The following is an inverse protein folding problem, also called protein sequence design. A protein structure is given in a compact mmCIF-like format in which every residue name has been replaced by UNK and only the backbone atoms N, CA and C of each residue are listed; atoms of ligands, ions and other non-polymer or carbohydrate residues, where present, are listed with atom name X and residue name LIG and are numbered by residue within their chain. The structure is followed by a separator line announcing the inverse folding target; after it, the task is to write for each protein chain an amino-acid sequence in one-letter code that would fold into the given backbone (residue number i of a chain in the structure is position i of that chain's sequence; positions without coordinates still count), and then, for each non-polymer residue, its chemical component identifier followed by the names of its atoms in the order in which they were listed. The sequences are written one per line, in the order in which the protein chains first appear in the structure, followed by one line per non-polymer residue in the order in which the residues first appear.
data_IF_416686876668
#
_entry.id   IF_416686876668
#
_cell.length_a   1.000
_cell.length_b   1.000
_cell.length_c   1.000
_cell.angle_alpha   90.00
_cell.angle_beta   90.00
_cell.angle_gamma   90.00
#
_symmetry.space_group_name_H-M   'P 1'
#
loop_
_entity.id
_entity.type
_entity.pdbx_description
1 polymer ?
#
# COMPACT_ATOMS: atom_id res chain seq x y z
N UNK A 1 16.30 25.67 -1.32
CA UNK A 1 15.20 24.94 -2.06
C UNK A 1 14.12 24.85 -0.31
N UNK A 2 13.24 25.68 -0.79
CA UNK A 2 12.23 25.85 0.20
C UNK A 2 11.10 24.97 1.13
N UNK A 3 11.01 24.69 2.65
CA UNK A 3 10.47 24.00 2.96
C UNK A 3 8.85 23.64 2.92
N UNK A 4 8.48 24.11 1.74
CA UNK A 4 6.55 24.20 1.18
C UNK A 4 6.74 23.60 -0.42
N UNK A 5 7.89 22.90 -0.97
CA UNK A 5 8.01 22.25 -2.32
C UNK A 5 7.11 21.01 -2.20
N UNK A 6 6.11 21.02 -2.85
CA UNK A 6 5.48 19.49 -2.80
C UNK A 6 6.34 18.34 -3.60
N UNK A 7 7.05 18.82 -4.34
CA UNK A 7 8.31 17.61 -4.87
C UNK A 7 9.14 17.24 -4.18
N UNK A 8 9.51 18.26 -3.06
CA UNK A 8 10.53 18.12 -2.04
C UNK A 8 9.88 17.10 -0.77
N UNK A 9 8.76 17.29 -0.45
CA UNK A 9 7.62 16.81 0.48
C UNK A 9 7.26 15.16 -0.08
N UNK A 10 6.85 15.03 -1.62
CA UNK A 10 6.99 13.93 -2.01
C UNK A 10 8.10 13.00 -1.87
N UNK A 11 9.56 13.51 -2.25
CA UNK A 11 10.90 12.60 -2.17
C UNK A 11 11.02 12.36 -0.86
N UNK A 12 11.02 13.13 0.44
CA UNK A 12 11.14 12.91 1.65
C UNK A 12 10.21 11.87 2.13
N UNK A 13 9.35 11.48 1.92
CA UNK A 13 7.96 10.61 2.27
C UNK A 13 9.10 8.93 1.28
N UNK A 14 9.18 9.37 0.27
CA UNK A 14 9.98 7.95 -1.01
C UNK A 14 11.05 7.85 0.05
N UNK A 15 11.63 8.89 0.48
CA UNK A 15 13.57 8.41 1.59
C UNK A 15 12.83 7.29 2.77
N UNK A 16 12.12 8.08 2.93
CA UNK A 16 11.49 7.00 4.88
C UNK A 16 10.94 5.91 4.39
N UNK A 17 10.79 5.98 3.09
CA UNK A 17 10.03 4.53 2.85
C UNK A 17 11.45 3.71 2.61
N UNK A 18 12.04 3.89 1.89
CA UNK A 18 13.28 3.62 1.46
C UNK A 18 14.48 2.98 2.58
N UNK A 19 14.25 4.18 3.44
CA UNK A 19 15.54 3.66 4.29
C UNK A 19 14.86 2.98 5.62
N UNK A 20 13.77 2.56 5.95
CA UNK A 20 12.76 1.79 6.67
C UNK A 20 12.32 0.65 6.11
N UNK A 21 12.35 0.39 4.73
CA UNK A 21 12.17 -0.52 4.41
C UNK A 21 10.30 -1.07 4.41
N UNK A 22 10.09 0.09 3.64
CA UNK A 22 8.30 0.32 4.12
C UNK A 22 7.58 -0.15 3.01
N UNK A 23 6.29 -0.98 3.30
CA UNK A 23 5.53 -1.08 2.13
C UNK A 23 5.08 0.04 1.33
N UNK A 24 5.05 0.11 -0.27
CA UNK A 24 4.79 1.49 -0.99
C UNK A 24 3.24 1.18 -0.90
N UNK A 25 2.52 0.51 -0.77
CA UNK A 25 1.22 0.73 -1.23
C UNK A 25 0.35 0.49 0.40
N UNK A 26 0.71 0.05 1.06
CA UNK A 26 0.11 0.33 2.56
C UNK A 26 1.03 1.45 2.99
N UNK A 27 1.82 2.17 2.57
CA UNK A 27 1.87 3.57 3.06
C UNK A 27 0.93 4.86 2.66
N UNK A 28 1.38 4.06 1.29
CA UNK A 28 0.03 5.25 0.52
C UNK A 28 -1.08 5.43 0.91
N UNK A 29 -1.83 4.32 0.93
CA UNK A 29 -3.03 3.56 1.55
C UNK A 29 -3.29 4.61 2.96
N UNK A 30 -2.39 4.41 3.92
CA UNK A 30 -1.97 5.07 5.00
C UNK A 30 -2.71 6.70 4.80
N UNK A 31 -1.99 7.31 4.02
CA UNK A 31 -1.85 8.40 3.89
C UNK A 31 -3.49 8.89 4.27
N UNK A 32 -4.54 8.41 3.47
CA UNK A 32 -6.13 8.47 4.24
C UNK A 32 -5.87 8.74 5.46
N UNK A 33 -5.45 7.96 6.24
CA UNK A 33 -5.49 8.23 7.42
C UNK A 33 -4.12 8.50 8.52
N UNK A 34 -3.56 9.90 8.65
CA UNK A 34 -2.36 10.05 8.98
C UNK A 34 -2.26 9.98 10.40
N UNK A 35 -3.56 10.16 11.09
CA UNK A 35 -3.69 9.56 12.77
C UNK A 35 -2.97 8.17 13.01
N UNK A 36 -3.25 7.51 12.10
CA UNK A 36 -2.96 5.81 12.17
C UNK A 36 -1.34 6.19 11.82
N UNK A 37 -0.50 7.12 10.67
CA UNK A 37 0.34 6.84 9.91
C UNK A 37 1.70 7.81 11.27
N UNK A 38 0.96 8.72 12.20
CA UNK A 38 1.56 9.34 13.01
C UNK A 38 1.97 8.48 13.86
N UNK A 39 1.44 7.24 14.46
CA UNK A 39 2.07 6.75 14.87
C UNK A 39 3.13 5.69 14.95
N UNK A 40 3.59 5.45 13.42
CA UNK A 40 5.02 5.12 12.86
C UNK A 40 6.18 6.06 13.01
N UNK A 41 7.07 6.01 14.11
CA UNK A 41 7.77 7.26 14.70
C UNK A 41 8.88 7.76 13.03
N UNK A 42 8.85 6.53 12.78
CA UNK A 42 9.64 6.79 11.05
C UNK A 42 9.18 8.17 9.93
N UNK A 43 7.68 8.25 10.39
CA UNK A 43 7.27 9.44 9.81
C UNK A 43 7.17 10.85 10.30
N UNK A 44 7.90 10.76 11.52
CA UNK A 44 7.88 11.72 12.64
C UNK A 44 7.95 13.42 11.96
N UNK A 45 9.03 13.34 11.39
CA UNK A 45 9.65 14.98 10.62
C UNK A 45 8.91 15.14 9.57
N UNK A 46 8.43 13.84 8.71
CA UNK A 46 7.56 14.27 7.75
C UNK A 46 6.79 14.36 7.53
N UNK A 47 5.75 14.17 8.83
CA UNK A 47 4.09 14.26 9.24
C UNK A 47 4.17 15.31 9.43
N UNK A 48 5.08 16.02 10.33
CA UNK A 48 4.92 17.52 10.46
C UNK A 48 5.16 18.92 9.29
N UNK A 49 5.85 18.18 8.37
CA UNK A 49 5.73 18.69 7.14
C UNK A 49 4.73 18.51 6.72
N UNK A 50 3.95 17.29 6.57
CA UNK A 50 3.06 17.63 5.64
C UNK A 50 1.77 17.74 6.53
N UNK A 51 1.94 17.79 7.41
CA UNK A 51 0.73 18.45 8.33
C UNK A 51 0.57 20.28 8.14
N UNK A 52 1.49 20.87 7.94
CA UNK A 52 2.25 22.13 7.22
C UNK A 52 0.72 22.48 5.66
N UNK A 53 1.07 21.80 4.92
CA UNK A 53 0.98 21.37 3.74
C UNK A 53 -0.68 21.29 3.56
N UNK A 54 -1.20 20.08 4.13
CA UNK A 54 -2.66 20.38 4.53
C UNK A 54 -3.41 20.93 5.03
N UNK A 55 -3.27 21.90 6.09
CA UNK A 55 -3.67 22.82 7.03
C UNK A 55 -3.93 23.94 5.82
N UNK A 56 -2.74 24.19 5.09
CA UNK A 56 -3.21 24.92 3.42
C UNK A 56 -4.55 24.76 2.47
N UNK A 57 -4.60 23.42 2.53
CA UNK A 57 -5.36 23.04 2.06
C UNK A 57 -7.09 22.60 2.32
N UNK A 58 -7.90 23.22 2.14
CA UNK A 58 -9.49 23.33 3.03
C UNK A 58 -10.17 21.95 1.59
N UNK A 59 -9.74 21.06 1.40
CA UNK A 59 -10.20 19.82 0.84
C UNK A 59 -11.20 19.17 2.05
N UNK A 60 -12.22 19.14 1.91
CA UNK A 60 -13.01 17.94 2.92
C UNK A 60 -13.10 16.98 2.25
N UNK A 61 -12.48 16.25 1.06
CA UNK A 61 -12.76 15.12 0.30
C UNK A 61 -11.49 14.50 0.14
N UNK A 62 -10.52 15.21 0.95
CA UNK A 62 -9.29 14.47 0.54
C UNK A 62 -9.28 13.24 0.61
N UNK A 63 -9.70 12.77 2.11
CA UNK A 63 -9.58 10.99 2.53
C UNK A 63 -10.26 10.50 1.11
N UNK A 64 -11.37 10.42 0.69
CA UNK A 64 -12.25 10.04 -0.18
C UNK A 64 -11.03 9.74 -1.89
N UNK A 65 -10.88 11.27 -2.10
CA UNK A 65 -9.47 11.21 -3.11
C UNK A 65 -8.62 10.06 -3.34
N UNK A 66 -7.88 10.49 -2.07
CA UNK A 66 -6.61 9.28 -1.53
C UNK A 66 -6.80 7.67 -1.64
N UNK A 67 -8.38 7.76 -1.24
CA UNK A 67 -8.60 6.06 -1.28
C UNK A 67 -9.27 6.05 -2.61
N UNK A 68 -9.51 6.72 -3.37
CA UNK A 68 -9.82 6.51 -4.99
C UNK A 68 -8.73 6.74 -5.83
N UNK A 69 -7.87 6.61 -5.32
CA UNK A 69 -6.50 6.91 -6.00
C UNK A 69 -4.91 5.55 -5.50
N UNK A 70 -4.98 5.39 -4.17
CA UNK A 70 -4.35 4.61 -2.98
C UNK A 70 -5.24 3.04 -3.43
N UNK A 71 -4.30 2.51 -4.21
CA UNK A 71 -5.07 0.95 -3.86
C UNK A 71 -4.89 -0.26 -2.46
N UNK A 72 -5.76 -0.07 -2.17
CA UNK A 72 -5.40 -1.63 -0.92
C UNK A 72 -4.89 -2.46 -1.14
N UNK A 73 -5.62 -2.98 -2.68
CA UNK A 73 -5.10 -4.15 -2.64
C UNK A 73 -4.33 -4.54 -4.13
N UNK A 74 -3.53 -5.49 -4.32
CA UNK A 74 -2.52 -5.46 -5.17
C UNK A 74 -1.80 -6.66 -5.67
N UNK A 75 -1.84 -7.07 -6.57
CA UNK A 75 -1.34 -8.31 -6.87
C UNK A 75 -0.09 -8.30 -6.38
N UNK A 76 0.27 -8.88 -4.47
CA UNK A 76 1.81 -9.39 -4.33
C UNK A 76 2.04 -10.18 -5.02
N UNK A 77 3.85 -10.59 -5.44
CA UNK A 77 4.12 -12.03 -5.77
C UNK A 77 3.92 -13.35 -4.78
N UNK A 78 4.01 -13.25 -3.54
CA UNK A 78 3.23 -14.12 -2.46
C UNK A 78 2.12 -14.81 -2.79
N UNK A 79 1.26 -13.74 -2.86
CA UNK A 79 -0.24 -13.85 -3.02
C UNK A 79 -0.26 -14.61 -4.76
N UNK A 80 0.32 -14.52 -5.51
CA UNK A 80 0.54 -14.94 -6.68
C UNK A 80 0.94 -16.61 -6.42
N UNK A 81 1.98 -16.90 -6.31
CA UNK A 81 2.90 -18.13 -5.76
C UNK A 81 1.88 -19.33 -5.09
N UNK A 82 1.03 -17.98 -4.07
CA UNK A 82 0.23 -19.43 -2.89
C UNK A 82 -1.01 -19.81 -4.24
N UNK A 83 -1.81 -18.70 -4.55
CA UNK A 83 -2.81 -18.97 -5.24
C UNK A 83 -2.21 -20.09 -6.54
N UNK A 84 -1.57 -20.12 -6.92
CA UNK A 84 -0.64 -20.98 -8.02
C UNK A 84 -0.73 -22.49 -7.43
N UNK A 85 0.25 -22.67 -6.04
CA UNK A 85 0.70 -23.46 -5.76
C UNK A 85 -0.83 -24.80 -5.18
N UNK A 86 -1.74 -23.65 -4.37
CA UNK A 86 -3.19 -24.22 -4.21
C UNK A 86 -3.47 -25.44 -5.72
N UNK A 87 -3.30 -24.40 -6.55
CA UNK A 87 -4.08 -24.68 -7.86
C UNK A 87 -3.81 -26.21 -8.47
N UNK A 88 -2.47 -25.62 -8.72
CA UNK A 88 -1.53 -27.15 -9.10
C UNK A 88 -1.34 -28.04 -8.35
N UNK A 89 -1.04 -28.21 -6.88
CA UNK A 89 -0.86 -29.17 -5.98
C UNK A 89 -1.94 -29.62 -5.06
N UNK A 90 -3.29 -28.57 -5.04
CA UNK A 90 -4.62 -29.14 -4.53
C UNK A 90 -5.80 -29.10 -5.03
N UNK A 91 -5.46 -28.78 -6.18
CA UNK A 91 -6.75 -28.42 -7.13
C UNK A 91 -7.24 -27.29 -6.58
N UNK A 92 -7.41 -26.46 -5.70
CA UNK A 92 -8.15 -25.50 -5.25
C UNK A 92 -8.07 -23.95 -5.92
N UNK A 93 -9.08 -23.51 -6.67
CA UNK A 93 -9.22 -22.10 -7.08
C UNK A 93 -9.64 -21.01 -6.26
N UNK A 94 -9.74 -21.56 -5.25
CA UNK A 94 -10.48 -20.02 -4.29
C UNK A 94 -9.84 -19.14 -4.03
N UNK A 95 -8.37 -19.06 -4.16
CA UNK A 95 -7.48 -17.94 -3.55
C UNK A 95 -7.36 -17.07 -4.91
N UNK A 96 -7.53 -17.55 -5.99
CA UNK A 96 -7.60 -17.21 -7.39
C UNK A 96 -8.97 -16.09 -8.05
N UNK A 97 -10.05 -17.16 -7.81
CA UNK A 97 -11.01 -16.05 -7.41
C UNK A 97 -11.36 -14.69 -6.56
N UNK A 98 -10.84 -14.93 -5.47
CA UNK A 98 -10.91 -14.15 -4.15
C UNK A 98 -9.89 -12.61 -4.81
N UNK A 99 -8.34 -13.04 -5.22
CA UNK A 99 -7.48 -12.14 -6.11
C UNK A 99 -8.33 -11.65 -7.07
N UNK A 100 -8.73 -12.25 -7.52
CA UNK A 100 -9.39 -11.71 -9.18
C UNK A 100 -10.96 -10.78 -8.75
N UNK A 101 -11.87 -11.06 -8.05
CA UNK A 101 -12.37 -9.72 -7.43
C UNK A 101 -12.05 -8.63 -6.84
N UNK A 102 -11.06 -8.99 -5.77
CA UNK A 102 -9.94 -7.91 -5.27
C UNK A 102 -9.18 -7.21 -6.17
N UNK A 103 -8.46 -7.46 -6.89
CA UNK A 103 -7.88 -7.14 -8.01
C UNK A 103 -8.86 -6.12 -9.20
N UNK A 104 -10.48 -6.52 -9.37
CA UNK A 104 -11.41 -5.94 -10.13
C UNK A 104 -11.92 -4.33 -9.20
N UNK A 105 -11.54 -4.69 -8.35
CA UNK A 105 -11.95 -3.13 -7.43
C UNK A 105 -10.93 -2.87 -6.10
N UNK A 106 -9.56 -2.66 -6.84
CA UNK A 106 -8.87 -2.52 -5.46
C UNK A 106 -8.38 -1.41 -4.73
N UNK A 107 -9.18 -0.42 -5.00
CA UNK A 107 -9.56 0.79 -4.17
C UNK A 107 -10.67 0.71 -3.12
N UNK A 108 -11.28 -0.34 -3.35
CA UNK A 108 -12.48 -0.31 -1.96
C UNK A 108 -12.49 -1.46 -1.20
N UNK A 109 -13.14 -1.28 -0.26
CA UNK A 109 -12.70 -1.93 1.48
C UNK A 109 -13.52 -3.45 1.17
N UNK A 110 -12.67 -4.57 1.87
CA UNK A 110 -13.91 -6.02 1.49
C UNK A 110 -13.68 -6.05 2.79
N UNK A 111 -14.43 -6.36 3.57
CA UNK A 111 -14.32 -6.56 4.91
C UNK A 111 -14.41 -8.53 4.83
N UNK A 112 -13.25 -8.59 5.95
CA UNK A 112 -12.73 -10.15 6.37
C UNK A 112 -11.44 -10.49 5.21
N UNK A 113 -11.01 -9.33 3.99
CA UNK A 113 -10.14 -9.91 3.04
C UNK A 113 -8.62 -9.11 3.76
N UNK A 114 -8.49 -8.54 5.14
CA UNK A 114 -7.40 -7.36 5.10
C UNK A 114 -6.07 -8.56 4.99
N UNK A 115 -6.42 -9.72 5.34
CA UNK A 115 -5.07 -10.62 5.04
C UNK A 115 -4.63 -10.41 3.89
N UNK A 116 -5.00 -9.86 2.65
CA UNK A 116 -4.42 -9.87 1.28
C UNK A 116 -4.06 -8.40 1.29
N UNK A 117 -3.69 -7.32 2.23
CA UNK A 117 -3.38 -6.11 1.99
C UNK A 117 -1.97 -6.27 2.92
N UNK A 118 -1.59 -7.64 3.49
CA UNK A 118 -0.31 -7.82 4.31
C UNK A 118 0.84 -8.06 3.53
N UNK A 119 2.04 -7.82 4.39
CA UNK A 119 3.07 -7.53 3.44
C UNK A 119 3.87 -8.99 3.54
N UNK A 120 4.48 -8.75 2.67
CA UNK A 120 4.89 -10.52 2.27
C UNK A 120 5.92 -10.64 2.82
N UNK A 121 5.34 -12.40 3.47
CA UNK A 121 6.07 -13.11 4.65
C UNK A 121 7.80 -12.83 4.19
N UNK A 122 8.46 -13.62 5.43
CA UNK A 122 10.44 -13.96 5.27
C UNK A 122 10.49 -14.55 3.94
N UNK A 123 9.75 -15.99 4.17
CA UNK A 123 10.02 -17.12 2.85
C UNK A 123 9.54 -16.49 1.27
N UNK A 124 8.90 -15.40 1.44
CA UNK A 124 8.32 -15.15 0.06
C UNK A 124 9.44 -13.65 -0.38
N UNK A 125 10.35 -13.14 0.76
CA UNK A 125 11.69 -12.39 0.38
C UNK A 125 11.72 -12.51 -0.92
N UNK A 126 12.16 -11.83 -2.15
CA UNK A 126 12.74 -11.65 -3.04
C UNK A 126 11.88 -13.17 -4.27
N UNK A 127 11.00 -13.50 -4.14
CA UNK A 127 9.99 -13.74 -5.12
C UNK A 127 10.07 -13.28 -6.29
N UNK A 128 10.64 -13.56 -7.49
CA UNK A 128 9.97 -13.04 -8.36
C UNK A 128 9.15 -13.89 -9.28
N UNK A 129 7.83 -13.85 -9.39
CA UNK A 129 6.81 -14.66 -9.66
C UNK A 129 6.80 -14.11 -11.67
N UNK A 130 7.86 -15.21 -12.38
CA UNK A 130 8.56 -14.68 -13.73
C UNK A 130 7.10 -15.20 -14.66
N UNK A 131 6.72 -14.41 -15.33
CA UNK A 131 5.47 -14.86 -16.40
C UNK A 131 6.76 -15.37 -17.44
N UNK A 132 7.03 -16.53 -17.53
CA UNK A 132 7.57 -17.35 -18.54
C UNK A 132 6.83 -17.40 -19.34
N UNK A 133 6.67 -16.24 -20.83
CA UNK A 133 5.88 -16.76 -21.77
C UNK A 133 7.00 -17.37 -23.05
#
# INVERSE_FOLDING_TARGET
MGTGDPHALIGQFFEVLYQNQKDYTNSLRQLSDIDQLSKDTDFTDWIELYHKRIDQDKSSDRVELMNSVNPKYILRNYLAEEAIREAQDQKRYDKIATLFELLRKPFDEHQGLELYTNEAPDWAQGLSVSCSS
#
